data_IF_870737036891
#
_entry.id   IF_870737036891
#
_cell.length_a   1.000
_cell.length_b   1.000
_cell.length_c   1.000
_cell.angle_alpha   90.00
_cell.angle_beta   90.00
_cell.angle_gamma   90.00
#
_symmetry.space_group_name_H-M   'P 1'
#
loop_
_entity.id
_entity.type
_entity.pdbx_description
1 polymer ?
#
# COMPACT_ATOMS: atom_id res chain seq x y z
N UNK A 1 -31.25 -6.88 1.63
CA UNK A 1 -30.25 -5.87 2.87
C UNK A 1 -30.82 -6.91 4.73
N UNK A 2 -30.22 -7.90 4.62
CA UNK A 2 -30.36 -8.32 6.24
C UNK A 2 -30.49 -7.14 7.53
N UNK A 3 -31.38 -7.53 8.87
CA UNK A 3 -31.39 -6.36 9.80
C UNK A 3 -30.18 -5.95 10.52
N UNK A 4 -29.04 -7.09 10.20
CA UNK A 4 -27.46 -6.57 10.52
C UNK A 4 -27.19 -5.38 9.83
N UNK A 5 -27.11 -5.63 8.25
CA UNK A 5 -26.55 -4.19 7.20
C UNK A 5 -27.44 -3.35 7.15
N UNK A 6 -28.67 -3.15 7.78
CA UNK A 6 -29.95 -2.11 8.14
C UNK A 6 -29.08 -1.10 9.33
N UNK A 7 -28.75 -2.01 10.16
CA UNK A 7 -28.30 -1.13 11.52
C UNK A 7 -26.76 -0.80 11.55
N UNK A 8 -25.81 -1.64 10.57
CA UNK A 8 -24.89 -1.03 10.42
C UNK A 8 -24.74 0.02 9.37
N UNK A 9 -25.68 0.45 8.04
CA UNK A 9 -26.16 1.46 7.65
C UNK A 9 -26.33 2.83 8.40
N UNK A 10 -27.08 2.68 9.15
CA UNK A 10 -27.94 3.48 10.42
C UNK A 10 -26.38 4.19 11.36
N UNK A 11 -25.24 3.08 11.98
CA UNK A 11 -24.25 3.76 12.64
C UNK A 11 -23.50 4.52 12.05
N UNK A 12 -23.00 3.74 10.53
CA UNK A 12 -22.06 4.63 9.48
C UNK A 12 -22.40 5.90 9.11
N UNK A 13 -23.95 6.23 8.93
CA UNK A 13 -24.36 7.46 8.67
C UNK A 13 -24.53 8.22 9.81
N UNK A 14 -24.65 7.72 10.90
CA UNK A 14 -24.60 8.80 12.56
C UNK A 14 -23.15 8.90 12.36
N UNK A 15 -22.11 8.27 12.03
CA UNK A 15 -20.68 8.35 12.10
C UNK A 15 -20.18 9.88 11.26
N UNK A 16 -20.62 9.49 9.72
CA UNK A 16 -20.33 10.41 9.14
C UNK A 16 -21.18 11.50 9.28
N UNK A 17 -21.98 12.00 10.11
CA UNK A 17 -23.22 13.45 10.44
C UNK A 17 -22.19 14.14 11.38
N UNK A 18 -21.52 13.19 12.22
CA UNK A 18 -20.55 13.51 13.27
C UNK A 18 -19.34 14.46 13.06
N UNK A 19 -18.67 13.33 11.89
CA UNK A 19 -17.77 14.23 11.22
C UNK A 19 -17.63 15.17 10.50
N UNK A 20 -18.83 15.40 9.86
CA UNK A 20 -19.24 16.50 8.90
C UNK A 20 -19.84 18.06 9.94
N UNK A 21 -20.28 17.66 10.95
CA UNK A 21 -20.75 18.27 11.60
C UNK A 21 -19.53 18.95 12.42
N UNK A 22 -18.37 18.28 13.26
CA UNK A 22 -17.14 18.87 13.32
C UNK A 22 -16.73 19.96 12.12
N UNK A 23 -16.12 19.16 11.11
CA UNK A 23 -15.77 19.44 9.65
C UNK A 23 -16.91 21.33 9.57
N UNK A 24 -17.98 21.44 9.69
CA UNK A 24 -18.74 22.16 9.27
C UNK A 24 -18.10 23.79 10.69
N UNK A 25 -18.12 23.04 11.85
CA UNK A 25 -18.11 23.84 13.18
C UNK A 25 -16.60 24.13 12.83
N UNK A 26 -15.37 23.79 12.14
CA UNK A 26 -14.08 23.97 12.40
C UNK A 26 -14.08 25.39 11.46
N UNK A 27 -14.81 24.79 9.75
CA UNK A 27 -14.61 25.76 8.95
C UNK A 27 -15.38 27.63 9.50
N UNK A 28 -16.40 27.02 10.26
CA UNK A 28 -16.26 28.31 10.55
C UNK A 28 -16.06 29.37 11.69
N UNK A 29 -14.71 28.80 12.10
CA UNK A 29 -13.64 29.56 12.88
C UNK A 29 -12.40 30.12 11.90
N UNK A 30 -12.43 31.23 12.70
CA UNK A 30 -10.29 31.33 11.65
C UNK A 30 -9.44 30.48 11.88
N UNK A 31 -8.98 30.50 10.78
CA UNK A 31 -7.86 29.32 10.84
C UNK A 31 -6.44 29.29 11.80
N UNK A 32 -6.76 28.29 12.76
CA UNK A 32 -5.90 28.82 13.88
C UNK A 32 -4.32 27.52 13.57
N UNK A 33 -3.41 27.62 14.38
CA UNK A 33 -2.11 26.27 13.79
C UNK A 33 -2.36 25.34 13.97
N UNK A 34 -3.42 24.88 14.99
CA UNK A 34 -3.67 23.69 15.07
C UNK A 34 -4.04 22.76 13.50
N UNK A 35 -5.17 24.03 12.76
CA UNK A 35 -5.54 23.27 11.33
C UNK A 35 -4.50 22.79 10.33
N UNK A 36 -3.40 24.16 10.88
CA UNK A 36 -2.09 24.07 9.87
C UNK A 36 -1.58 22.25 10.06
N UNK A 37 -1.55 21.97 11.73
CA UNK A 37 -1.15 20.68 11.87
C UNK A 37 -1.64 19.70 11.35
N UNK A 38 -3.37 19.40 11.69
CA UNK A 38 -4.24 18.83 11.42
C UNK A 38 -3.94 18.54 9.98
N UNK A 39 -3.94 19.27 9.15
CA UNK A 39 -3.76 19.25 7.69
C UNK A 39 -1.92 18.57 7.22
N UNK A 40 -1.66 18.51 7.75
CA UNK A 40 0.17 18.41 7.62
C UNK A 40 -0.43 16.41 8.20
N UNK A 41 -0.78 16.62 9.09
CA UNK A 41 -1.11 15.24 9.87
C UNK A 41 -1.56 14.24 8.32
N UNK A 42 -2.39 14.52 8.23
CA UNK A 42 -3.39 13.98 7.10
C UNK A 42 -2.51 13.80 5.88
N UNK A 43 -2.25 14.86 5.31
CA UNK A 43 -0.98 14.80 3.90
C UNK A 43 -0.09 13.40 4.31
N UNK A 44 0.45 14.18 5.57
CA UNK A 44 1.86 12.51 5.70
C UNK A 44 1.00 11.16 5.22
N UNK A 45 -0.37 10.73 6.08
CA UNK A 45 -0.40 9.67 6.24
C UNK A 45 -0.76 9.47 5.02
N UNK A 46 -1.40 10.11 4.35
CA UNK A 46 -2.15 10.09 2.57
C UNK A 46 -0.84 9.62 2.03
N UNK A 47 0.28 10.08 2.16
CA UNK A 47 1.27 9.96 1.37
C UNK A 47 2.16 9.05 1.37
N UNK A 48 2.10 8.27 2.88
CA UNK A 48 2.43 7.19 3.27
C UNK A 48 1.81 6.22 2.90
N UNK A 49 0.45 6.00 3.38
CA UNK A 49 -0.26 5.11 2.64
C UNK A 49 0.22 4.66 0.90
N UNK A 50 0.20 5.98 0.07
CA UNK A 50 0.37 5.55 -1.01
C UNK A 50 2.07 5.02 -1.48
N UNK A 51 2.81 5.66 -0.62
CA UNK A 51 4.34 4.70 -0.66
C UNK A 51 4.06 3.53 -0.46
N UNK A 52 3.19 3.09 0.66
CA UNK A 52 3.37 1.23 0.98
C UNK A 52 2.70 0.97 0.13
N UNK A 53 1.75 1.20 -0.94
CA UNK A 53 1.23 0.22 -2.18
C UNK A 53 1.90 0.37 -3.18
N UNK A 54 2.38 1.53 -3.11
CA UNK A 54 3.78 0.56 -4.40
C UNK A 54 4.91 0.17 -4.13
N UNK A 55 5.48 0.19 -2.93
CA UNK A 55 6.69 -0.89 -2.13
C UNK A 55 5.32 -2.10 -2.58
N UNK A 56 3.71 -2.37 -1.97
CA UNK A 56 3.31 -3.65 -2.06
C UNK A 56 3.23 -4.61 -3.28
N UNK A 57 3.12 -3.34 -4.12
CA UNK A 57 2.73 -3.53 -5.68
C UNK A 57 4.30 -3.84 -6.19
N UNK A 58 5.26 -3.14 -5.98
CA UNK A 58 6.73 -3.91 -6.23
C UNK A 58 7.39 -4.76 -5.88
N UNK A 59 6.76 -5.10 -4.62
CA UNK A 59 7.59 -6.49 -3.59
C UNK A 59 6.72 -7.66 -4.29
N UNK A 60 5.41 -7.67 -4.96
CA UNK A 60 4.56 -8.59 -5.55
C UNK A 60 5.01 -8.82 -7.25
N UNK A 61 5.69 -7.83 -7.56
CA UNK A 61 5.86 -7.56 -9.19
C UNK A 61 7.37 -8.45 -9.15
N UNK A 62 8.05 -7.67 -8.73
CA UNK A 62 9.77 -8.13 -8.65
C UNK A 62 10.33 -8.63 -7.81
N UNK A 63 9.46 -9.19 -6.77
CA UNK A 63 10.46 -9.64 -5.48
C UNK A 63 10.88 -8.68 -4.38
N UNK A 64 10.84 -9.18 -3.19
CA UNK A 64 12.05 -8.26 -2.23
C UNK A 64 12.63 -7.83 -2.82
N UNK A 65 13.40 -6.68 -2.22
CA UNK A 65 14.96 -6.28 -2.37
C UNK A 65 15.98 -7.27 -2.30
N UNK A 66 15.71 -7.40 -1.07
CA UNK A 66 16.63 -9.48 -1.08
C UNK A 66 16.89 -10.05 -1.54
N UNK A 67 15.45 -10.85 -2.49
CA UNK A 67 15.46 -11.95 -3.30
C UNK A 67 16.76 -11.56 -4.47
N UNK A 68 16.91 -10.30 -5.06
CA UNK A 68 18.27 -10.35 -6.06
C UNK A 68 19.50 -10.10 -5.28
N UNK A 69 19.73 -10.83 -3.92
CA UNK A 69 21.33 -10.99 -3.61
C UNK A 69 21.47 -12.65 -3.52
N UNK A 70 23.02 -13.07 -3.91
CA UNK A 70 23.21 -13.98 -4.42
C UNK A 70 23.00 -14.86 -2.96
N UNK A 71 22.51 -16.07 -3.19
CA UNK A 71 22.01 -17.45 -2.53
C UNK A 71 21.35 -17.53 -1.85
N UNK A 72 19.94 -16.58 -1.66
CA UNK A 72 18.69 -16.80 -1.29
C UNK A 72 17.18 -16.73 -2.08
N UNK A 73 17.76 -17.34 -3.33
CA UNK A 73 16.40 -17.32 -4.52
C UNK A 73 16.10 -18.52 -4.92
N UNK A 74 17.25 -19.46 -4.30
CA UNK A 74 16.41 -20.92 -5.29
C UNK A 74 15.83 -21.59 -4.45
N UNK A 75 15.32 -21.04 -3.61
CA UNK A 75 14.18 -22.73 -3.49
C UNK A 75 13.50 -22.09 -3.08
N UNK A 76 12.61 -21.26 -3.61
CA UNK A 76 11.18 -20.47 -3.19
C UNK A 76 10.71 -19.64 -4.56
N UNK A 77 9.64 -20.68 -5.54
CA UNK A 77 9.09 -20.32 -6.42
C UNK A 77 7.81 -18.89 -5.99
N UNK A 78 8.58 -18.03 -5.91
CA UNK A 78 7.71 -16.66 -6.07
C UNK A 78 7.53 -16.48 -7.75
N UNK A 79 6.07 -15.83 -7.91
CA UNK A 79 5.45 -16.04 -9.27
C UNK A 79 5.63 -14.41 -9.55
N UNK A 80 7.49 -14.37 -9.25
CA UNK A 80 7.61 -12.49 -9.52
C UNK A 80 9.00 -11.98 -10.66
N UNK A 81 8.67 -11.45 -11.75
CA UNK A 81 9.28 -10.70 -12.86
C UNK A 81 11.05 -11.14 -12.09
N UNK A 82 11.11 -10.77 -11.07
CA UNK A 82 12.43 -11.12 -10.82
C UNK A 82 13.06 -12.28 -10.27
N UNK A 83 12.57 -13.16 -9.98
CA UNK A 83 12.63 -14.73 -10.20
C UNK A 83 12.58 -15.40 -11.57
N UNK A 84 11.84 -15.27 -11.95
CA UNK A 84 11.86 -15.70 -13.55
C UNK A 84 12.68 -15.06 -14.32
N UNK A 85 13.36 -14.01 -14.13
CA UNK A 85 14.89 -13.60 -14.65
C UNK A 85 15.97 -14.16 -14.21
N UNK A 86 16.07 -14.26 -13.06
CA UNK A 86 17.20 -15.33 -12.83
C UNK A 86 17.49 -16.52 -13.47
N UNK A 87 16.33 -16.91 -13.22
CA UNK A 87 15.99 -18.57 -13.47
C UNK A 87 16.47 -18.47 -15.39
N UNK A 88 16.36 -17.53 -16.03
CA UNK A 88 16.65 -17.10 -17.83
C UNK A 88 18.34 -17.13 -17.79
N UNK A 89 18.05 -16.50 -16.83
CA UNK A 89 19.90 -16.18 -16.63
C UNK A 89 20.93 -17.63 -16.55
N UNK A 90 20.58 -18.11 -15.36
CA UNK A 90 20.91 -19.17 -15.06
C UNK A 90 21.14 -20.11 -15.94
N UNK A 91 19.87 -20.39 -17.06
CA UNK A 91 19.77 -21.30 -17.94
C UNK A 91 20.35 -21.02 -18.97
N UNK A 92 20.32 -19.74 -19.72
CA UNK A 92 21.41 -19.30 -20.51
C UNK A 92 22.89 -19.53 -20.41
N UNK A 93 22.89 -19.74 -19.24
CA UNK A 93 24.61 -19.54 -18.84
C UNK A 93 24.98 -21.08 -19.00
N UNK A 94 24.17 -21.66 -18.32
CA UNK A 94 23.99 -23.14 -18.22
C UNK A 94 24.16 -24.14 -20.10
N UNK A 95 23.56 -22.96 -20.77
CA UNK A 95 23.40 -23.70 -22.25
C UNK A 95 24.47 -22.83 -23.00
N UNK A 96 25.25 -21.69 -22.68
CA UNK A 96 26.43 -21.29 -23.36
C UNK A 96 27.69 -21.69 -23.21
N UNK A 97 27.67 -22.98 -22.39
CA UNK A 97 28.95 -23.74 -21.81
C UNK A 97 28.62 -25.01 -22.99
N UNK A 98 28.01 -25.12 -23.95
CA UNK A 98 28.26 -26.15 -24.53
C UNK A 98 28.91 -25.59 -26.04
N UNK A 99 29.68 -24.21 -26.40
CA UNK A 99 30.64 -24.43 -27.71
C UNK A 99 32.26 -24.33 -26.70
#
# INVERSE_FOLDING_TARGET
>A
LSHAQRSAVKVLRRMQYFVARRKFQQARKPYDVRDVMEQYSQGHLNMMVRIKELQRRLDGTLGKPGMFLPGKGDDKEYPTVGARLIRLEDKISACGGIF
#
